data_IF_283320923718
#
_entry.id   IF_283320923718
#
_cell.length_a   1.000
_cell.length_b   1.000
_cell.length_c   1.000
_cell.angle_alpha   90.00
_cell.angle_beta   90.00
_cell.angle_gamma   90.00
#
_symmetry.space_group_name_H-M   'P 1'
#
loop_
_entity.id
_entity.type
_entity.pdbx_description
1 polymer ?
#
# COMPACT_ATOMS: atom_id res chain seq x y z
N UNK A 1 -77.08 -7.45 29.79
CA UNK A 1 -76.27 -8.41 29.12
C UNK A 1 -75.00 -7.27 28.92
N UNK A 2 -74.02 -7.41 29.39
CA UNK A 2 -72.69 -5.87 29.06
C UNK A 2 -71.79 -6.82 28.96
N UNK A 3 -71.20 -6.96 27.77
CA UNK A 3 -69.32 -7.44 27.20
C UNK A 3 -68.97 -5.83 27.10
N UNK A 4 -67.79 -6.14 27.75
CA UNK A 4 -66.70 -5.18 27.78
C UNK A 4 -65.64 -5.43 27.24
N UNK A 5 -65.52 -4.77 26.44
CA UNK A 5 -64.07 -5.09 25.30
C UNK A 5 -62.88 -4.43 26.09
N UNK A 6 -61.52 -5.27 26.35
CA UNK A 6 -60.49 -4.67 27.19
C UNK A 6 -59.06 -4.09 25.86
N UNK A 7 -59.10 -2.87 25.63
CA UNK A 7 -57.97 -2.00 25.15
C UNK A 7 -56.67 -2.63 25.12
N UNK A 8 -56.49 -3.56 24.69
CA UNK A 8 -54.66 -3.88 24.67
C UNK A 8 -54.07 -2.69 23.45
N UNK A 9 -53.39 -1.97 24.93
CA UNK A 9 -52.19 -0.95 24.95
C UNK A 9 -50.95 -1.57 24.23
N UNK A 10 -50.74 -1.07 23.31
CA UNK A 10 -49.81 -1.83 22.59
C UNK A 10 -48.08 -1.12 22.57
N UNK A 11 -47.29 -1.54 23.63
CA UNK A 11 -45.80 -1.21 24.27
C UNK A 11 -44.98 -1.09 22.90
N UNK A 12 -44.93 0.46 22.77
CA UNK A 12 -44.21 0.72 21.70
C UNK A 12 -42.34 -0.01 21.97
N UNK A 13 -41.98 -1.10 21.71
CA UNK A 13 -40.31 -1.42 21.87
C UNK A 13 -39.46 0.19 20.96
N UNK A 14 -38.81 0.66 21.96
CA UNK A 14 -37.78 1.51 21.61
C UNK A 14 -36.36 1.01 21.10
N UNK A 15 -36.54 0.55 20.17
CA UNK A 15 -35.03 0.10 20.12
C UNK A 15 -34.20 0.81 19.69
N UNK A 16 -33.44 1.36 21.12
CA UNK A 16 -31.97 1.69 21.36
C UNK A 16 -31.10 0.96 20.09
N UNK A 17 -31.00 2.03 18.98
CA UNK A 17 -29.67 1.89 18.45
C UNK A 17 -28.36 1.86 19.66
N UNK A 18 -27.84 1.23 20.02
CA UNK A 18 -26.69 1.38 20.63
C UNK A 18 -25.55 1.33 19.80
N UNK A 19 -25.02 1.81 19.06
CA UNK A 19 -23.84 2.45 17.93
C UNK A 19 -22.73 1.97 19.12
N UNK A 20 -22.76 0.62 18.96
CA UNK A 20 -21.55 0.02 19.47
C UNK A 20 -20.39 0.25 18.49
N UNK A 21 -19.35 1.28 18.56
CA UNK A 21 -18.08 1.45 17.61
C UNK A 21 -17.97 0.09 18.39
N UNK A 22 -17.36 -0.71 17.63
CA UNK A 22 -16.18 -1.60 18.07
C UNK A 22 -15.04 -1.02 17.38
N UNK A 23 -14.17 -0.79 18.28
CA UNK A 23 -12.79 -0.28 18.62
C UNK A 23 -12.44 -1.87 18.64
N UNK A 24 -12.22 -2.03 16.80
CA UNK A 24 -11.41 -3.38 16.22
C UNK A 24 -9.98 -2.96 17.50
N UNK A 25 -9.81 -3.90 18.25
CA UNK A 25 -8.45 -3.96 18.93
C UNK A 25 -7.55 -4.01 17.98
N UNK A 26 -6.44 -3.12 17.52
CA UNK A 26 -5.26 -3.40 16.94
C UNK A 26 -4.88 -4.85 17.31
N UNK A 27 -5.20 -5.84 16.86
CA UNK A 27 -4.59 -7.19 17.18
C UNK A 27 -3.22 -6.70 16.74
N UNK A 28 -2.12 -6.72 17.74
CA UNK A 28 -0.89 -6.45 17.19
C UNK A 28 -0.61 -8.18 16.62
N UNK A 29 -0.42 -7.48 14.88
CA UNK A 29 -0.17 -8.77 13.75
C UNK A 29 1.40 -8.63 14.28
N UNK A 30 1.22 -10.26 14.94
CA UNK A 30 2.86 -10.58 15.16
C UNK A 30 3.48 -11.01 13.80
N UNK A 31 5.26 -10.86 14.01
CA UNK A 31 6.11 -10.61 13.02
C UNK A 31 6.61 -11.99 12.50
N UNK A 32 6.70 -13.00 11.72
CA UNK A 32 6.61 -13.82 11.03
C UNK A 32 7.95 -14.60 11.86
N UNK A 33 7.89 -15.84 11.87
CA UNK A 33 8.66 -17.12 12.91
C UNK A 33 9.12 -17.21 11.65
N UNK A 34 10.81 -18.14 11.87
CA UNK A 34 11.48 -18.74 11.00
C UNK A 34 10.99 -19.64 10.13
N UNK A 35 9.71 -20.45 10.74
CA UNK A 35 9.23 -21.58 10.07
C UNK A 35 8.37 -21.22 8.82
N UNK A 36 7.67 -20.27 9.34
CA UNK A 36 6.86 -19.10 8.50
C UNK A 36 7.36 -19.14 7.18
N UNK A 37 8.73 -18.09 7.48
CA UNK A 37 9.44 -17.89 6.43
C UNK A 37 10.12 -19.40 5.20
N UNK A 38 10.39 -20.41 6.45
CA UNK A 38 10.58 -21.28 5.28
C UNK A 38 9.09 -21.80 4.83
N UNK A 39 8.21 -22.13 5.20
CA UNK A 39 6.74 -22.11 4.44
C UNK A 39 6.48 -20.67 3.14
N UNK A 40 7.02 -19.87 3.25
CA UNK A 40 6.44 -18.90 2.41
C UNK A 40 7.78 -19.07 1.08
N UNK A 41 9.25 -19.48 1.79
CA UNK A 41 9.78 -19.89 0.59
C UNK A 41 9.36 -21.24 -0.83
N UNK A 42 9.02 -22.14 0.65
CA UNK A 42 8.30 -23.51 -0.06
C UNK A 42 7.23 -22.89 -1.25
N UNK A 43 6.78 -22.06 -1.26
CA UNK A 43 5.27 -21.58 -1.43
C UNK A 43 5.72 -20.46 -2.65
N UNK A 44 6.39 -20.03 -2.58
CA UNK A 44 6.96 -19.02 -3.69
C UNK A 44 8.06 -19.87 -4.88
N UNK A 45 8.91 -20.59 -4.48
CA UNK A 45 9.80 -21.67 -4.92
C UNK A 45 8.30 -22.55 -6.02
N UNK A 46 7.22 -23.01 -5.52
CA UNK A 46 6.44 -23.79 -5.98
C UNK A 46 5.36 -23.01 -7.29
N UNK A 47 4.73 -21.86 -7.17
CA UNK A 47 4.19 -20.66 -7.62
C UNK A 47 5.01 -20.61 -9.13
N UNK A 48 6.53 -20.14 -8.80
CA UNK A 48 6.89 -20.34 -10.21
C UNK A 48 7.84 -21.53 -10.82
N UNK A 49 7.40 -22.89 -10.60
CA UNK A 49 7.89 -23.89 -10.94
C UNK A 49 9.78 -23.73 -10.56
N UNK A 50 10.53 -23.62 -9.72
CA UNK A 50 11.50 -23.40 -9.30
C UNK A 50 11.84 -24.34 -8.21
N UNK A 51 13.21 -25.65 -7.76
CA UNK A 51 13.31 -26.09 -7.05
C UNK A 51 14.12 -25.43 -5.93
N UNK A 52 13.73 -25.81 -4.25
CA UNK A 52 14.29 -25.45 -3.57
C UNK A 52 15.69 -25.92 -3.23
N UNK A 53 16.25 -24.98 -2.90
CA UNK A 53 17.97 -25.90 -2.78
C UNK A 53 17.80 -26.75 -1.75
N UNK A 54 18.67 -28.38 -2.30
CA UNK A 54 18.87 -29.31 -2.01
C UNK A 54 20.22 -29.31 -0.85
N UNK A 55 20.46 -28.54 -0.94
CA UNK A 55 22.18 -28.67 -0.14
C UNK A 55 21.66 -27.88 1.08
N UNK A 56 21.79 -28.18 2.63
CA UNK A 56 21.34 -27.82 3.56
C UNK A 56 21.91 -26.28 3.68
N UNK A 57 23.67 -26.60 3.92
CA UNK A 57 23.90 -25.04 3.82
C UNK A 57 23.66 -24.02 2.84
N UNK A 58 22.73 -24.38 1.46
CA UNK A 58 22.85 -23.40 0.64
C UNK A 58 21.30 -22.98 0.98
N UNK A 59 20.21 -23.69 1.24
CA UNK A 59 18.69 -23.73 2.07
C UNK A 59 19.17 -22.95 3.34
N UNK A 60 19.98 -22.95 4.05
CA UNK A 60 20.44 -21.92 5.43
C UNK A 60 20.75 -21.07 4.85
N UNK A 61 21.49 -20.64 4.06
CA UNK A 61 21.79 -18.90 3.70
C UNK A 61 20.60 -18.63 2.50
N UNK A 62 19.95 -19.34 1.96
CA UNK A 62 18.79 -18.81 1.80
C UNK A 62 17.55 -18.19 2.63
N UNK A 63 17.51 -18.94 3.87
CA UNK A 63 16.36 -19.16 4.76
C UNK A 63 16.70 -17.38 5.38
N UNK A 64 18.29 -17.54 5.87
CA UNK A 64 18.85 -16.57 6.56
C UNK A 64 18.52 -15.34 5.81
N UNK A 65 18.90 -14.77 4.69
CA UNK A 65 18.45 -13.91 3.79
C UNK A 65 16.93 -13.66 3.94
N UNK A 66 15.91 -14.43 3.81
CA UNK A 66 14.73 -14.37 3.39
C UNK A 66 14.33 -13.80 5.15
N UNK A 67 14.70 -14.46 5.98
CA UNK A 67 14.28 -14.15 7.33
C UNK A 67 14.71 -12.75 7.81
N UNK A 68 16.28 -12.36 7.16
CA UNK A 68 16.51 -10.47 7.40
C UNK A 68 15.62 -9.77 6.53
N UNK A 69 14.75 -10.14 5.49
CA UNK A 69 14.45 -9.30 4.79
C UNK A 69 12.62 -8.80 4.64
N UNK A 70 12.53 -10.15 5.12
CA UNK A 70 10.60 -10.46 5.50
C UNK A 70 10.41 -10.91 6.79
N UNK A 71 11.32 -10.86 7.90
CA UNK A 71 10.83 -11.58 8.95
C UNK A 71 10.25 -10.66 9.98
N UNK A 72 9.98 -9.23 9.95
CA UNK A 72 8.96 -7.92 10.37
C UNK A 72 7.55 -7.48 9.57
N UNK A 73 7.65 -8.79 8.53
CA UNK A 73 6.28 -8.41 7.74
C UNK A 73 5.35 -9.79 8.63
N UNK A 74 4.27 -9.69 8.62
CA UNK A 74 3.19 -10.40 8.48
C UNK A 74 3.13 -11.47 7.67
N UNK A 75 2.87 -12.94 8.01
CA UNK A 75 2.36 -13.91 7.12
C UNK A 75 0.79 -13.39 5.74
N UNK A 76 -0.17 -12.65 6.29
CA UNK A 76 -1.27 -12.76 5.62
C UNK A 76 -0.54 -11.52 4.51
N UNK A 77 0.44 -10.17 5.10
CA UNK A 77 0.78 -9.13 3.79
C UNK A 77 1.76 -9.83 3.06
N UNK A 78 2.67 -10.92 3.54
CA UNK A 78 3.94 -11.15 1.97
C UNK A 78 3.07 -12.35 1.69
N UNK A 79 2.04 -13.16 2.18
CA UNK A 79 1.01 -13.87 1.26
C UNK A 79 0.13 -13.22 0.52
N UNK A 80 -0.13 -11.96 0.61
CA UNK A 80 -1.28 -10.92 -0.17
C UNK A 80 -0.29 -10.49 -1.63
N UNK A 81 1.32 -10.07 -1.38
CA UNK A 81 2.00 -9.79 -1.64
C UNK A 81 2.11 -11.26 -3.07
N UNK A 82 3.06 -12.04 -2.30
CA UNK A 82 3.05 -13.30 -3.66
C UNK A 82 2.02 -13.31 -4.42
N UNK A 83 0.45 -13.10 -4.02
CA UNK A 83 -0.84 -13.88 -4.88
C UNK A 83 -0.50 -12.49 -5.91
N UNK A 84 -0.52 -11.03 -5.57
CA UNK A 84 -0.71 -9.95 -6.44
C UNK A 84 0.11 -10.81 -7.35
N UNK A 85 2.00 -10.71 -7.18
CA UNK A 85 2.68 -11.07 -8.36
C UNK A 85 3.19 -12.30 -8.91
N UNK A 86 2.03 -13.37 -8.71
CA UNK A 86 1.37 -14.43 -9.44
C UNK A 86 0.94 -13.86 -10.32
N UNK A 87 -0.89 -13.26 -9.77
CA UNK A 87 -1.90 -12.46 -10.67
C UNK A 87 -1.04 -11.55 -11.97
N UNK A 88 0.10 -11.18 -11.55
CA UNK A 88 0.77 -10.25 -12.73
C UNK A 88 1.67 -11.29 -13.77
N UNK A 89 1.35 -12.26 -13.87
CA UNK A 89 1.67 -13.57 -14.35
C UNK A 89 3.46 -12.74 -14.97
N UNK A 90 4.59 -12.88 -13.57
CA UNK A 90 6.19 -12.42 -14.20
C UNK A 90 6.07 -13.54 -14.34
N UNK A 91 7.19 -13.93 -15.62
CA UNK A 91 7.73 -15.08 -16.02
C UNK A 91 9.07 -15.54 -15.21
N UNK A 92 9.62 -14.57 -14.29
CA UNK A 92 10.78 -14.47 -13.48
C UNK A 92 10.18 -14.48 -11.84
N UNK A 93 10.59 -15.69 -11.11
CA UNK A 93 10.65 -15.36 -9.56
C UNK A 93 10.95 -14.25 -9.27
N UNK A 94 10.30 -13.65 -7.97
CA UNK A 94 9.94 -12.42 -7.56
C UNK A 94 11.60 -12.86 -6.42
N UNK A 95 12.33 -11.52 -6.24
CA UNK A 95 13.28 -11.83 -4.90
C UNK A 95 12.83 -11.18 -3.81
N UNK A 96 12.90 -11.68 -2.62
CA UNK A 96 12.77 -11.44 -1.11
C UNK A 96 12.42 -9.85 -1.12
N UNK A 97 13.33 -9.04 -1.67
CA UNK A 97 13.21 -7.47 -1.89
C UNK A 97 11.79 -7.04 -2.36
N UNK A 98 11.54 -7.86 -3.73
CA UNK A 98 10.38 -7.93 -4.36
C UNK A 98 9.02 -7.83 -3.69
N UNK A 99 9.36 -8.87 -3.04
CA UNK A 99 7.83 -9.53 -2.27
C UNK A 99 7.50 -8.40 -1.38
N UNK A 100 8.51 -8.12 -0.40
CA UNK A 100 8.64 -6.92 0.70
C UNK A 100 8.27 -5.78 0.24
N UNK A 101 8.69 -5.24 -1.28
CA UNK A 101 8.10 -3.62 -1.96
C UNK A 101 6.38 -3.92 -1.60
N UNK A 102 6.30 -4.58 -2.26
CA UNK A 102 4.43 -5.60 -2.84
C UNK A 102 4.19 -5.46 -1.65
N UNK A 103 4.38 -6.34 0.01
CA UNK A 103 3.67 -6.52 0.93
C UNK A 103 3.65 -4.59 1.20
N UNK A 104 4.61 -4.05 1.63
CA UNK A 104 4.82 -2.49 1.69
C UNK A 104 3.92 -1.63 1.50
N UNK A 105 3.76 -1.35 0.53
CA UNK A 105 3.22 -0.92 -0.78
C UNK A 105 1.57 -1.06 -0.39
N UNK A 106 1.04 -1.82 0.27
CA UNK A 106 -0.31 -1.63 0.69
C UNK A 106 -0.09 -0.93 2.12
N UNK A 107 0.38 -1.58 3.09
CA UNK A 107 0.76 -1.28 4.34
C UNK A 107 1.08 0.51 4.81
N UNK A 108 1.91 0.90 3.47
CA UNK A 108 2.19 2.24 3.69
C UNK A 108 0.93 2.52 2.43
N UNK A 109 1.14 4.37 2.61
CA UNK A 109 0.20 4.84 1.47
C UNK A 109 1.37 5.00 0.54
N UNK A 110 1.73 3.85 -0.03
CA UNK A 110 2.88 3.89 -1.42
C UNK A 110 2.69 4.74 -2.12
N UNK A 111 3.64 5.62 -3.09
CA UNK A 111 3.65 6.41 -3.50
C UNK A 111 2.82 6.10 -5.18
N UNK A 112 2.07 7.13 -6.15
CA UNK A 112 1.71 6.16 -7.42
C UNK A 112 2.80 6.20 -8.17
N UNK A 113 2.37 5.28 -9.19
CA UNK A 113 3.19 5.21 -10.31
C UNK A 113 3.00 6.59 -11.17
N UNK A 114 4.18 7.05 -11.65
CA UNK A 114 5.11 7.75 -12.23
C UNK A 114 3.89 8.61 -13.34
N UNK A 115 3.57 7.55 -13.91
CA UNK A 115 2.37 8.32 -15.16
C UNK A 115 0.80 8.98 -14.41
N UNK A 116 0.69 8.31 -13.36
CA UNK A 116 -0.63 8.68 -12.21
C UNK A 116 -0.32 9.83 -12.07
N UNK A 117 0.77 10.38 -10.89
CA UNK A 117 1.48 11.38 -10.22
C UNK A 117 1.23 12.68 -11.75
N UNK A 118 1.76 12.37 -12.84
CA UNK A 118 1.86 13.11 -13.81
C UNK A 118 -0.01 13.52 -14.33
N UNK A 119 -0.81 12.08 -14.19
CA UNK A 119 -2.25 13.18 -14.67
C UNK A 119 -2.52 13.46 -13.45
N UNK A 120 -2.40 13.93 -12.15
CA UNK A 120 -2.63 14.09 -10.97
C UNK A 120 -2.04 15.97 -10.86
N UNK A 121 -0.82 15.96 -11.88
CA UNK A 121 -0.69 17.27 -11.98
C UNK A 121 -0.77 17.81 -12.42
N UNK A 122 -1.36 17.30 -13.43
CA UNK A 122 -2.43 18.07 -14.98
C UNK A 122 -3.18 18.72 -14.09
N UNK A 123 -4.40 18.02 -13.35
CA UNK A 123 -5.86 18.01 -13.06
C UNK A 123 -5.68 19.23 -11.84
N UNK A 124 -4.40 18.91 -11.13
CA UNK A 124 -4.26 20.26 -10.24
C UNK A 124 -3.79 21.60 -10.78
N UNK A 125 -3.08 21.32 -12.32
CA UNK A 125 -2.51 22.45 -13.19
C UNK A 125 -3.60 23.34 -14.02
N UNK A 126 -4.32 22.08 -14.13
CA UNK A 126 -5.86 22.87 -14.40
C UNK A 126 -6.73 23.44 -13.71
N UNK A 127 -7.10 23.01 -12.70
CA UNK A 127 -7.39 23.33 -11.62
C UNK A 127 -7.63 24.92 -10.76
N UNK A 128 -5.72 24.68 -11.06
CA UNK A 128 -5.68 26.41 -10.58
C UNK A 128 -5.49 27.48 -11.54
N UNK A 129 -5.77 27.13 -12.92
CA UNK A 129 -5.66 27.60 -14.09
C UNK A 129 -6.80 28.24 -14.24
N UNK A 130 -7.98 27.31 -14.10
CA UNK A 130 -9.77 27.79 -13.87
C UNK A 130 -9.69 28.48 -12.59
N UNK A 131 -9.27 28.99 -11.76
CA UNK A 131 -9.63 29.32 -10.22
C UNK A 131 -10.54 28.68 -9.27
N UNK A 132 -10.60 27.92 -9.80
CA UNK A 132 -11.93 26.69 -8.76
C UNK A 132 -10.26 25.82 -8.03
N UNK A 133 -9.13 25.92 -7.64
CA UNK A 133 -8.13 25.56 -6.63
C UNK A 133 -7.50 26.15 -6.34
N UNK A 134 -7.10 26.39 -5.40
CA UNK A 134 -5.96 26.78 -5.02
C UNK A 134 -4.64 25.82 -4.31
N UNK A 135 -3.50 26.23 -3.79
CA UNK A 135 -2.25 25.65 -3.72
C UNK A 135 -2.28 24.90 -2.82
N UNK A 136 -3.50 25.19 -1.79
CA UNK A 136 -3.55 24.44 -0.37
C UNK A 136 -4.30 23.36 -1.02
N UNK A 137 -4.75 22.70 -1.89
CA UNK A 137 -5.32 21.71 -2.39
C UNK A 137 -4.30 20.41 -2.53
N UNK A 138 -2.98 21.23 -3.00
CA UNK A 138 -1.67 20.27 -3.32
C UNK A 138 -1.20 19.64 -1.52
N UNK A 139 -2.04 19.98 -0.53
CA UNK A 139 -1.91 19.01 0.55
C UNK A 139 -2.81 17.92 0.75
N UNK A 140 -3.49 17.49 -0.54
CA UNK A 140 -4.55 16.57 0.22
C UNK A 140 -3.44 15.47 -1.43
N UNK A 141 -2.31 15.18 -1.70
CA UNK A 141 -1.72 14.49 -2.49
C UNK A 141 -1.02 14.32 -1.69
N UNK A 142 0.08 12.93 -2.28
CA UNK A 142 1.29 11.67 -1.92
C UNK A 142 2.03 12.76 -1.36
N UNK A 143 2.67 12.53 -0.54
CA UNK A 143 4.31 13.30 -0.06
C UNK A 143 5.20 13.65 -1.28
N UNK A 144 5.43 12.62 -1.99
CA UNK A 144 6.40 12.52 -2.78
C UNK A 144 6.10 13.58 -3.66
N UNK A 145 4.69 13.52 -4.40
CA UNK A 145 4.09 14.01 -5.40
C UNK A 145 4.49 15.38 -4.65
N UNK A 146 3.94 16.03 -3.59
CA UNK A 146 4.15 17.20 -3.06
C UNK A 146 5.42 17.72 -3.01
N UNK A 147 6.35 16.71 -2.60
CA UNK A 147 7.93 16.79 -2.68
C UNK A 147 8.29 17.44 -4.05
N UNK A 148 8.01 16.73 -4.60
CA UNK A 148 8.53 16.96 -6.39
C UNK A 148 7.63 18.41 -6.79
N UNK A 149 6.60 18.64 -6.71
CA UNK A 149 6.06 19.82 -7.31
C UNK A 149 6.70 21.15 -6.73
N UNK A 150 7.29 21.09 -5.16
CA UNK A 150 7.79 21.79 -4.25
C UNK A 150 9.56 22.48 -5.10
N UNK A 151 10.57 20.69 -5.80
CA UNK A 151 11.23 20.65 -6.16
C UNK A 151 11.55 21.56 -7.40
N UNK A 152 10.48 21.19 -8.36
CA UNK A 152 9.90 21.54 -9.50
C UNK A 152 9.95 23.05 -9.75
N UNK A 153 9.56 23.81 -8.21
CA UNK A 153 9.39 25.28 -8.19
C UNK A 153 7.65 26.05 -7.68
N UNK A 154 7.47 24.78 -7.65
CA UNK A 154 6.26 25.02 -7.03
C UNK A 154 4.64 25.67 -8.16
N UNK A 155 4.77 26.63 -8.48
CA UNK A 155 3.81 26.77 -9.46
C UNK A 155 4.52 27.30 -10.43
N UNK A 156 5.97 26.67 -10.60
CA UNK A 156 5.96 25.93 -12.06
C UNK A 156 5.96 24.68 -12.84
N UNK A 157 6.00 23.70 -11.74
CA UNK A 157 5.61 22.80 -11.84
C UNK A 157 4.29 22.27 -12.41
N UNK A 158 3.72 23.47 -12.62
CA UNK A 158 1.96 23.31 -13.57
C UNK A 158 2.29 23.83 -14.42
N UNK A 159 3.58 25.05 -14.94
CA UNK A 159 3.87 25.32 -16.13
C UNK A 159 4.49 23.94 -17.21
N UNK A 160 5.39 23.29 -16.93
CA UNK A 160 5.49 22.08 -17.03
C UNK A 160 4.82 21.50 -17.59
N UNK A 161 3.33 20.95 -16.59
CA UNK A 161 2.43 19.87 -17.34
C UNK A 161 1.61 20.59 -18.00
N UNK A 162 1.49 21.97 -18.87
CA UNK A 162 1.08 22.34 -19.52
C UNK A 162 1.79 22.35 -21.28
N UNK A 163 3.00 22.69 -20.80
CA UNK A 163 4.01 22.74 -21.90
C UNK A 163 4.52 20.98 -23.02
N UNK A 164 3.87 20.46 -21.32
CA UNK A 164 4.32 18.59 -22.36
C UNK A 164 5.69 18.33 -21.48
N UNK A 165 5.86 18.71 -20.94
CA UNK A 165 7.50 18.59 -20.57
C UNK A 165 7.64 17.03 -19.41
N UNK A 166 6.74 16.30 -19.62
CA UNK A 166 6.50 14.94 -18.95
C UNK A 166 7.77 14.41 -18.74
N UNK A 167 8.85 14.28 -19.34
CA UNK A 167 9.78 13.31 -18.92
C UNK A 167 10.96 14.13 -17.75
N UNK A 168 10.95 15.08 -18.19
CA UNK A 168 11.12 15.81 -16.62
C UNK A 168 10.66 15.66 -15.69
N UNK A 169 9.07 15.87 -15.40
CA UNK A 169 8.49 15.57 -14.06
C UNK A 169 8.78 13.74 -14.28
N UNK A 170 8.52 13.01 -15.13
CA UNK A 170 8.90 11.94 -14.51
C UNK A 170 10.17 11.29 -13.82
N UNK A 171 11.44 11.68 -14.42
CA UNK A 171 12.65 12.25 -13.72
C UNK A 171 12.89 12.39 -12.32
N UNK A 172 12.11 13.52 -12.01
CA UNK A 172 12.26 14.02 -10.96
C UNK A 172 11.60 12.94 -9.57
N UNK A 173 10.31 12.78 -10.33
CA UNK A 173 9.10 12.01 -9.36
C UNK A 173 9.89 10.73 -8.95
N UNK A 174 10.25 10.46 -9.94
CA UNK A 174 11.01 8.76 -9.81
C UNK A 174 12.39 8.78 -8.56
N UNK A 175 12.72 10.36 -8.70
CA UNK A 175 14.02 10.39 -7.35
C UNK A 175 13.63 9.99 -6.54
N UNK A 176 12.56 11.65 -6.20
CA UNK A 176 11.69 11.45 -4.91
C UNK A 176 11.22 10.13 -4.59
N UNK A 177 10.33 9.43 -5.17
CA UNK A 177 9.78 8.03 -4.68
C UNK A 177 10.86 7.25 -4.39
N UNK A 178 12.06 7.08 -5.11
CA UNK A 178 13.16 6.08 -4.76
C UNK A 178 13.95 6.19 -3.17
N UNK A 179 13.68 7.89 -2.91
CA UNK A 179 14.04 7.96 -1.57
C UNK A 179 12.86 8.15 -0.60
N UNK A 180 12.06 7.98 -1.12
CA UNK A 180 11.10 7.92 0.19
C UNK A 180 10.92 6.40 0.58
N UNK A 181 10.78 5.34 -0.87
CA UNK A 181 11.02 3.72 -0.58
C UNK A 181 12.23 3.37 0.17
N UNK A 182 13.56 4.13 -0.04
CA UNK A 182 14.77 4.17 0.81
C UNK A 182 14.28 4.45 2.29
N UNK A 183 13.92 5.36 2.53
CA UNK A 183 13.54 5.70 4.16
C UNK A 183 12.75 5.08 4.56
N UNK A 184 11.71 4.44 3.50
CA UNK A 184 10.29 3.88 4.49
C UNK A 184 10.35 1.83 4.44
N UNK A 185 10.94 1.56 2.98
CA UNK A 185 10.93 0.44 3.12
C UNK A 185 12.64 -0.34 3.43
N UNK A 186 13.43 0.63 3.64
CA UNK A 186 14.69 0.41 4.03
C UNK A 186 14.46 -0.40 5.57
N UNK A 187 14.80 -1.63 5.78
CA UNK A 187 14.36 -2.55 6.94
C UNK A 187 15.59 -1.81 7.63
N UNK A 188 14.98 -1.10 9.34
CA UNK A 188 16.37 -0.68 10.37
C UNK A 188 16.99 -2.22 10.37
N UNK A 189 18.48 -2.47 9.87
CA UNK A 189 19.47 -3.00 10.07
C UNK A 189 19.91 -3.31 11.29
#
# INVERSE_FOLDING_TARGET
MSSTQKEKTNEGLCFCFHSGLHVLADAEEEPMTRNDVAAIIIHVFNAWNNQVPQVEKRYKELLSTWEQILGDLTVEEVNGAVRTLVALDRANMPRPGTIRREALSKRLDAPPAAWEAWVKLRELGEGVNSGNQTIQSVGEVHEVLRKTIIRLGGSQAFTLATNGDRQFFIEAFSQEASRWEEENYSTHG
#
